data_IF_823271428288
#
_entry.id   IF_823271428288
#
_cell.length_a   1.000
_cell.length_b   1.000
_cell.length_c   1.000
_cell.angle_alpha   90.00
_cell.angle_beta   90.00
_cell.angle_gamma   90.00
#
_symmetry.space_group_name_H-M   'P 1'
#
loop_
_entity.id
_entity.type
_entity.pdbx_description
1 polymer ?
#
# COMPACT_ATOMS: atom_id res chain seq x y z
N UNK A 1 -46.76 30.38 -2.91
CA UNK A 1 -48.04 29.16 -3.40
C UNK A 1 -46.76 28.71 -4.56
N UNK A 2 -46.62 27.06 -3.76
CA UNK A 2 -45.15 26.50 -4.77
C UNK A 2 -46.09 25.83 -5.60
N UNK A 3 -45.44 25.47 -6.73
CA UNK A 3 -45.99 25.47 -7.85
C UNK A 3 -46.30 23.52 -7.87
N UNK A 4 -47.15 22.99 -7.98
CA UNK A 4 -47.46 21.70 -8.26
C UNK A 4 -46.53 20.81 -9.20
N UNK A 5 -45.84 22.09 -9.98
CA UNK A 5 -44.68 21.08 -10.99
C UNK A 5 -43.28 21.16 -9.64
N UNK A 6 -43.02 21.36 -9.27
CA UNK A 6 -42.07 20.95 -8.50
C UNK A 6 -42.31 19.99 -6.90
N UNK A 7 -43.89 19.56 -6.91
CA UNK A 7 -43.84 18.41 -6.09
C UNK A 7 -44.11 17.66 -6.44
N UNK A 8 -44.09 17.14 -8.09
CA UNK A 8 -44.65 15.98 -8.69
C UNK A 8 -43.75 15.95 -10.02
N UNK A 9 -42.87 17.02 -10.50
CA UNK A 9 -41.92 17.09 -11.51
C UNK A 9 -40.49 17.80 -11.10
N UNK A 10 -39.82 16.91 -11.71
CA UNK A 10 -38.67 17.30 -12.06
C UNK A 10 -37.57 17.20 -10.91
N UNK A 11 -37.72 17.45 -9.75
CA UNK A 11 -36.85 17.69 -8.86
C UNK A 11 -37.52 17.05 -7.46
N UNK A 12 -36.03 15.48 -7.73
CA UNK A 12 -36.39 15.32 -5.90
C UNK A 12 -36.41 15.65 -4.84
N UNK A 13 -37.09 15.53 -3.88
CA UNK A 13 -37.18 15.89 -2.72
C UNK A 13 -37.29 14.61 -1.48
N UNK A 14 -36.52 15.38 -0.42
CA UNK A 14 -37.04 14.46 1.16
C UNK A 14 -36.25 13.26 0.69
N UNK A 15 -37.04 12.14 1.00
CA UNK A 15 -37.11 10.87 0.42
C UNK A 15 -35.81 10.03 -0.58
N UNK A 16 -36.04 11.31 -1.93
CA UNK A 16 -35.16 10.50 -2.95
C UNK A 16 -33.98 11.06 -2.79
N UNK A 17 -33.90 12.65 -1.98
CA UNK A 17 -32.32 12.75 -1.98
C UNK A 17 -31.55 11.89 -1.02
N UNK A 18 -32.03 11.23 -0.24
CA UNK A 18 -31.40 10.13 0.82
C UNK A 18 -31.36 8.91 -0.27
N UNK A 19 -31.94 8.73 -0.88
CA UNK A 19 -31.47 7.11 -1.98
C UNK A 19 -30.27 7.90 -2.68
N UNK A 20 -30.60 8.77 -3.58
CA UNK A 20 -29.64 9.83 -4.66
C UNK A 20 -28.06 9.34 -3.66
N UNK A 21 -28.31 10.08 -2.37
CA UNK A 21 -27.16 9.85 -1.25
C UNK A 21 -26.49 8.53 -1.34
N UNK A 22 -27.66 7.85 -1.05
CA UNK A 22 -26.73 6.27 -0.65
C UNK A 22 -25.99 5.51 -1.98
N UNK A 23 -26.98 5.67 -3.02
CA UNK A 23 -26.53 5.44 -4.50
C UNK A 23 -25.02 6.08 -4.67
N UNK A 24 -25.41 7.16 -4.63
CA UNK A 24 -23.80 7.96 -4.86
C UNK A 24 -22.83 7.63 -3.63
N UNK A 25 -23.34 7.14 -2.59
CA UNK A 25 -21.81 6.65 -1.76
C UNK A 25 -21.49 5.62 -2.75
N UNK A 26 -22.91 4.89 -2.59
CA UNK A 26 -22.28 2.88 -3.16
C UNK A 26 -22.00 3.33 -4.89
N UNK A 27 -21.76 3.92 -5.30
CA UNK A 27 -21.22 4.31 -6.72
C UNK A 27 -19.97 5.00 -6.67
N UNK A 28 -19.68 5.79 -5.75
CA UNK A 28 -18.46 6.68 -5.67
C UNK A 28 -17.76 6.67 -4.53
N UNK A 29 -18.08 6.28 -3.18
CA UNK A 29 -17.85 6.31 -1.93
C UNK A 29 -17.31 5.29 -1.98
N UNK A 30 -17.55 4.18 -1.71
CA UNK A 30 -17.00 2.99 -2.05
C UNK A 30 -15.62 2.88 -2.73
N UNK A 31 -16.16 3.06 -3.90
CA UNK A 31 -15.14 2.57 -4.94
C UNK A 31 -13.52 3.84 -4.35
N UNK A 32 -14.18 4.72 -4.09
CA UNK A 32 -12.96 5.65 -3.61
C UNK A 32 -12.80 5.44 -2.45
N UNK A 33 -13.10 5.01 -1.63
CA UNK A 33 -12.74 4.94 -0.02
C UNK A 33 -11.50 3.14 -0.36
N UNK A 34 -11.89 2.47 -1.43
CA UNK A 34 -11.50 1.04 -1.67
C UNK A 34 -9.80 1.45 -2.12
N UNK A 35 -9.82 2.49 -3.44
CA UNK A 35 -9.23 2.93 -3.83
C UNK A 35 -7.97 3.30 -3.07
N UNK A 36 -8.20 4.18 -2.09
CA UNK A 36 -7.41 5.27 -1.09
C UNK A 36 -6.76 3.71 -0.32
N UNK A 37 -7.37 3.24 0.19
CA UNK A 37 -7.05 2.67 1.38
C UNK A 37 -6.02 0.90 0.72
N UNK A 38 -6.08 0.62 -0.72
CA UNK A 38 -4.67 -0.11 -1.83
C UNK A 38 -3.73 1.27 -1.91
N UNK A 39 -3.91 2.13 -2.11
CA UNK A 39 -2.94 3.12 -2.22
C UNK A 39 -2.28 3.41 -1.27
N UNK A 40 -2.92 3.37 0.04
CA UNK A 40 -2.20 4.03 1.19
C UNK A 40 -1.57 2.50 1.80
N UNK A 41 -2.52 0.79 1.46
CA UNK A 41 -0.99 0.10 1.76
C UNK A 41 -0.66 -0.14 1.18
N UNK A 42 -0.52 0.11 -0.23
CA UNK A 42 0.76 -0.23 -0.92
C UNK A 42 1.75 0.76 -0.68
N UNK A 43 1.69 2.36 -0.53
CA UNK A 43 2.76 2.76 0.34
C UNK A 43 3.34 2.35 1.91
N UNK A 44 2.42 2.09 2.22
CA UNK A 44 2.74 1.59 4.17
C UNK A 44 4.11 0.51 3.68
N UNK A 45 3.34 -0.22 2.63
CA UNK A 45 4.18 -1.79 1.70
C UNK A 45 5.48 -1.35 1.49
N UNK A 46 5.34 -0.22 0.41
CA UNK A 46 6.64 0.43 0.15
C UNK A 46 7.84 0.78 0.70
N UNK A 47 7.34 1.87 1.80
CA UNK A 47 8.24 2.42 3.16
C UNK A 47 9.19 1.09 4.00
N UNK A 48 7.93 0.22 4.00
CA UNK A 48 8.60 -0.63 4.97
C UNK A 48 9.28 -1.80 4.24
N UNK A 49 9.38 -1.89 2.41
CA UNK A 49 10.40 -2.96 1.65
C UNK A 49 11.71 -2.03 1.33
N UNK A 50 11.83 -0.06 1.73
CA UNK A 50 12.94 0.25 1.14
C UNK A 50 13.67 0.22 2.57
N UNK A 51 13.10 0.18 3.91
CA UNK A 51 13.91 -0.16 4.44
C UNK A 51 14.47 -1.78 4.64
N UNK A 52 13.92 -2.70 4.52
CA UNK A 52 14.24 -3.86 3.95
C UNK A 52 15.43 -4.16 3.23
N UNK A 53 15.32 -3.31 2.43
CA UNK A 53 15.85 -3.29 0.97
C UNK A 53 17.60 -2.45 1.53
N UNK A 54 17.43 -1.42 2.41
CA UNK A 54 18.68 -1.00 2.87
C UNK A 54 19.33 -2.34 3.56
N UNK A 55 18.90 -2.54 4.68
CA UNK A 55 19.39 -3.47 5.67
C UNK A 55 19.85 -4.70 4.83
N UNK A 56 19.40 -5.43 3.89
CA UNK A 56 19.55 -6.51 3.20
C UNK A 56 20.89 -6.24 2.21
N UNK A 57 20.63 -4.98 1.95
CA UNK A 57 22.29 -4.05 1.39
C UNK A 57 23.52 -4.53 1.94
N UNK A 58 23.11 -3.51 3.09
CA UNK A 58 24.08 -3.61 4.41
C UNK A 58 24.64 -5.10 4.96
N UNK A 59 23.65 -6.23 5.08
CA UNK A 59 23.79 -7.10 5.18
C UNK A 59 24.78 -8.18 4.05
N UNK A 60 24.73 -8.03 2.66
CA UNK A 60 25.45 -8.25 2.00
C UNK A 60 27.07 -7.90 1.84
N UNK A 61 27.05 -6.42 2.24
CA UNK A 61 28.60 -5.60 2.19
C UNK A 61 29.24 -6.06 3.34
N UNK A 62 28.92 -6.88 4.14
CA UNK A 62 29.11 -7.18 5.63
C UNK A 62 29.56 -8.98 5.69
N UNK A 63 28.70 -9.84 4.43
CA UNK A 63 28.62 -11.04 4.46
C UNK A 63 30.45 -11.02 3.36
N UNK A 64 29.90 -9.86 1.79
CA UNK A 64 31.45 -9.98 0.92
C UNK A 64 33.09 -9.82 2.27
N UNK A 65 32.56 -9.07 2.79
CA UNK A 65 33.70 -8.71 3.84
C UNK A 65 34.18 -9.67 5.07
N UNK A 66 33.22 -10.48 5.33
CA UNK A 66 33.55 -11.84 6.12
C UNK A 66 33.76 -12.97 5.42
N UNK A 67 33.38 -13.34 4.58
CA UNK A 67 33.99 -14.08 3.25
C UNK A 67 35.19 -13.88 2.57
N UNK A 68 35.72 -12.81 2.46
CA UNK A 68 36.77 -12.61 2.18
C UNK A 68 37.99 -12.31 3.53
N UNK A 69 37.58 -12.30 4.50
CA UNK A 69 38.52 -12.83 5.56
C UNK A 69 39.00 -13.79 6.04
N UNK A 70 37.40 -14.90 5.60
CA UNK A 70 37.53 -16.70 5.64
C UNK A 70 38.26 -16.78 4.61
N UNK A 71 38.03 -16.76 3.35
CA UNK A 71 38.99 -17.28 2.07
C UNK A 71 40.73 -16.65 2.62
N UNK A 72 41.07 -15.49 3.42
CA UNK A 72 42.40 -15.19 3.52
C UNK A 72 42.83 -16.02 4.66
N UNK A 73 42.24 -16.70 5.42
CA UNK A 73 42.35 -17.85 6.57
C UNK A 73 43.22 -18.45 5.49
N UNK A 74 44.66 -19.13 5.81
CA UNK A 74 45.14 -20.16 5.02
C UNK A 74 44.75 -21.82 5.69
N UNK A 75 44.38 -22.49 4.99
CA UNK A 75 44.62 -23.85 5.13
C UNK A 75 45.67 -24.15 5.26
N UNK A 76 46.00 -23.88 6.81
CA UNK A 76 47.18 -24.34 7.65
C UNK A 76 47.14 -25.89 8.12
N UNK A 77 46.35 -26.62 7.37
CA UNK A 77 45.61 -28.28 7.95
C UNK A 77 46.01 -29.33 7.15
N UNK A 78 46.90 -29.11 6.22
CA UNK A 78 47.05 -30.51 4.88
C UNK A 78 48.75 -30.23 4.79
N UNK A 79 49.59 -30.03 6.36
CA UNK A 79 50.79 -30.48 6.01
C UNK A 79 50.94 -31.60 6.78
N UNK A 80 50.24 -32.68 6.20
CA UNK A 80 50.48 -34.07 6.94
C UNK A 80 51.59 -34.58 7.00
N UNK A 81 52.21 -35.84 7.44
CA UNK A 81 52.97 -36.57 7.62
C UNK A 81 54.21 -36.95 7.25
#
# INVERSE_FOLDING_TARGET
MVSPVLAFGGVPGGPELLILLVVFALLFGVPLVVIAGVVVFLKLRADGEEVDTDRVAELEAEVERLREKVDDEPDDGDARS
#
